data_IF_685585433637
#
_entry.id   IF_685585433637
#
_cell.length_a   1.000
_cell.length_b   1.000
_cell.length_c   1.000
_cell.angle_alpha   90.00
_cell.angle_beta   90.00
_cell.angle_gamma   90.00
#
_symmetry.space_group_name_H-M   'P 1'
#
loop_
_entity.id
_entity.type
_entity.pdbx_description
1 polymer ?
#
# COMPACT_ATOMS: atom_id res chain seq x y z
N UNK A 1 -15.47 11.79 -9.37
CA UNK A 1 -13.90 11.26 -9.51
C UNK A 1 -12.79 12.04 -9.83
N UNK A 2 -13.77 12.88 -10.91
CA UNK A 2 -12.75 13.92 -11.61
C UNK A 2 -12.35 15.08 -10.36
N UNK A 3 -13.16 15.15 -9.65
CA UNK A 3 -12.46 16.48 -8.11
C UNK A 3 -11.53 15.32 -7.63
N UNK A 4 -10.91 14.86 -7.20
CA UNK A 4 -10.20 13.95 -6.72
C UNK A 4 -9.04 13.26 -7.20
N UNK A 5 -7.81 13.70 -6.94
CA UNK A 5 -6.80 13.02 -7.82
C UNK A 5 -6.01 11.90 -7.20
N UNK A 6 -6.72 11.03 -7.56
CA UNK A 6 -6.24 9.36 -6.63
C UNK A 6 -4.39 9.28 -6.63
N UNK A 7 -4.15 9.87 -7.66
CA UNK A 7 -3.08 9.35 -8.44
C UNK A 7 -1.68 10.13 -7.46
N UNK A 8 -1.91 11.31 -7.46
CA UNK A 8 -1.44 12.37 -6.91
C UNK A 8 -1.67 12.06 -5.23
N UNK A 9 -2.52 11.80 -4.93
CA UNK A 9 -3.18 11.68 -3.49
C UNK A 9 -2.40 10.56 -2.92
N UNK A 10 -2.38 9.37 -3.55
CA UNK A 10 -1.18 8.29 -3.48
C UNK A 10 0.47 8.73 -3.44
N UNK A 11 0.54 9.68 -4.48
CA UNK A 11 2.18 10.67 -4.74
C UNK A 11 2.23 11.35 -3.39
N UNK A 12 0.99 12.02 -2.52
CA UNK A 12 1.54 12.56 -1.43
C UNK A 12 1.93 11.59 0.37
N UNK A 13 1.65 10.37 -0.03
CA UNK A 13 2.26 9.37 1.02
C UNK A 13 3.56 9.19 1.37
N UNK A 14 4.34 9.72 1.07
CA UNK A 14 6.12 10.09 0.82
C UNK A 14 6.33 11.24 1.98
N UNK A 15 7.48 11.04 1.83
CA UNK A 15 8.53 11.54 0.89
C UNK A 15 9.34 9.74 1.13
N UNK A 16 9.18 9.18 1.98
CA UNK A 16 10.17 8.05 2.43
C UNK A 16 9.39 6.48 2.04
N UNK A 17 8.10 6.49 1.81
CA UNK A 17 7.47 5.45 0.78
C UNK A 17 6.66 4.63 2.45
N UNK A 18 6.88 5.02 3.35
CA UNK A 18 6.28 4.44 4.88
C UNK A 18 4.78 4.29 4.94
N UNK A 19 4.22 5.41 4.73
CA UNK A 19 3.01 5.46 4.51
C UNK A 19 1.95 4.92 3.62
N UNK A 20 2.97 4.86 2.18
CA UNK A 20 2.78 3.93 0.80
C UNK A 20 2.60 2.30 1.02
N UNK A 21 3.34 1.31 1.90
CA UNK A 21 3.61 0.26 2.65
C UNK A 21 2.41 0.23 3.24
N UNK A 22 2.16 0.90 4.09
CA UNK A 22 1.14 1.06 5.54
C UNK A 22 -0.46 1.14 3.99
N UNK A 23 -0.41 2.01 3.73
CA UNK A 23 -1.64 1.77 2.25
C UNK A 23 -1.60 0.94 1.30
N UNK A 24 -1.18 0.39 1.60
CA UNK A 24 -0.83 -1.68 0.47
C UNK A 24 -1.50 -2.31 1.33
N UNK A 25 -1.42 -2.13 3.01
CA UNK A 25 -1.66 -3.61 3.44
C UNK A 25 -2.76 -3.62 3.83
N UNK A 26 -3.29 -2.06 3.87
CA UNK A 26 -4.98 -1.82 3.99
C UNK A 26 -5.61 -2.22 2.58
N UNK A 27 -4.69 -2.14 1.32
CA UNK A 27 -5.59 -2.75 0.21
C UNK A 27 -5.74 -3.94 0.09
N UNK A 28 -4.62 -5.18 0.82
CA UNK A 28 -4.72 -6.61 1.06
C UNK A 28 -5.68 -6.68 1.89
N UNK A 29 -5.66 -5.94 3.09
CA UNK A 29 -6.48 -6.32 3.77
C UNK A 29 -8.16 -5.98 3.65
N UNK A 30 -8.42 -5.24 2.82
CA UNK A 30 -9.77 -5.27 2.41
C UNK A 30 -9.85 -6.64 1.16
N UNK A 31 -9.54 -6.99 1.01
CA UNK A 31 -9.27 -8.59 -0.04
C UNK A 31 -8.96 -9.43 1.24
N UNK A 32 -9.44 -9.35 2.35
CA UNK A 32 -9.24 -10.75 3.43
C UNK A 32 -7.87 -11.23 3.86
N UNK A 33 -7.00 -10.49 3.30
CA UNK A 33 -5.69 -10.84 3.84
C UNK A 33 -5.36 -10.09 5.38
N UNK A 34 -4.76 -11.48 6.07
CA UNK A 34 -3.95 -10.73 7.52
C UNK A 34 -3.09 -10.25 6.78
N UNK A 35 -2.56 -8.74 7.68
CA UNK A 35 -1.31 -8.10 6.68
C UNK A 35 -0.12 -7.95 8.65
N UNK A 36 0.87 -7.69 8.11
CA UNK A 36 1.96 -7.55 9.05
C UNK A 36 2.80 -6.59 8.49
N UNK A 37 3.43 -5.36 8.90
CA UNK A 37 4.38 -4.65 7.99
C UNK A 37 5.80 -4.75 9.07
N UNK A 38 6.32 -4.28 8.46
CA UNK A 38 8.20 -3.55 8.63
C UNK A 38 8.62 -4.78 10.02
N UNK A 39 8.43 -5.91 9.20
CA UNK A 39 9.27 -7.06 9.49
C UNK A 39 10.38 -7.60 8.96
N UNK A 40 11.28 -7.53 10.48
CA UNK A 40 13.19 -8.35 9.73
C UNK A 40 13.03 -9.95 9.84
N UNK A 41 13.27 -10.62 8.73
CA UNK A 41 13.27 -12.25 8.44
C UNK A 41 14.56 -12.68 8.30
N UNK A 42 15.16 -13.41 8.92
CA UNK A 42 16.44 -14.31 8.85
C UNK A 42 16.22 -14.76 7.54
N UNK A 43 17.10 -14.71 6.30
CA UNK A 43 17.20 -15.34 5.32
C UNK A 43 18.02 -16.37 5.23
N UNK A 44 18.00 -17.35 4.22
CA UNK A 44 19.39 -18.18 4.27
C UNK A 44 20.81 -17.51 4.39
N UNK A 45 20.79 -16.74 3.72
CA UNK A 45 22.35 -15.92 4.05
C UNK A 45 22.46 -14.61 5.19
N UNK A 46 21.36 -14.21 4.14
CA UNK A 46 21.61 -12.59 5.26
C UNK A 46 19.66 -12.02 5.83
N UNK A 47 19.83 -11.48 6.49
CA UNK A 47 18.61 -10.95 7.22
C UNK A 47 17.86 -9.84 5.89
N UNK A 48 16.45 -9.59 6.05
CA UNK A 48 15.67 -8.78 5.36
C UNK A 48 14.71 -8.57 6.06
N UNK A 49 14.98 -7.30 5.51
CA UNK A 49 13.37 -6.14 6.17
C UNK A 49 12.53 -6.44 4.84
N UNK A 50 11.26 -6.80 5.34
CA UNK A 50 10.04 -6.62 4.43
C UNK A 50 8.75 -5.37 4.53
N UNK A 51 8.37 -5.01 3.79
CA UNK A 51 7.36 -4.07 3.81
C UNK A 51 6.52 -4.55 4.10
N UNK A 52 5.79 -5.63 3.87
CA UNK A 52 4.38 -6.16 4.15
C UNK A 52 4.08 -7.73 3.93
N UNK A 53 3.95 -8.60 5.09
CA UNK A 53 3.58 -9.51 4.61
C UNK A 53 2.08 -9.72 4.47
N UNK A 54 1.65 -11.00 4.07
CA UNK A 54 0.18 -10.85 3.71
C UNK A 54 0.07 -12.72 4.15
N UNK A 55 -0.99 -12.52 4.72
CA UNK A 55 -1.57 -14.62 4.35
C UNK A 55 -2.94 -14.29 4.19
N UNK A 56 -3.83 -15.20 2.87
CA UNK A 56 -4.44 -15.59 2.73
C UNK A 56 -5.31 -17.27 3.07
N UNK A 57 -5.54 -17.92 3.35
CA UNK A 57 -5.98 -19.34 3.10
C UNK A 57 -4.47 -20.29 3.30
N UNK A 58 -3.66 -19.79 4.54
CA UNK A 58 -2.49 -20.26 4.45
C UNK A 58 -1.46 -19.85 3.61
N UNK A 59 -1.48 -19.76 2.73
CA UNK A 59 -0.40 -19.00 1.75
C UNK A 59 -0.06 -17.58 2.30
N UNK A 60 1.41 -17.39 2.33
CA UNK A 60 1.63 -16.22 3.32
C UNK A 60 2.57 -15.82 1.62
N UNK A 61 2.68 -14.38 1.47
CA UNK A 61 3.47 -13.84 0.52
C UNK A 61 3.99 -12.65 0.99
N UNK A 62 5.32 -12.28 0.94
CA UNK A 62 5.90 -11.14 0.84
C UNK A 62 5.34 -9.75 -0.20
N UNK A 63 5.51 -8.96 -0.05
CA UNK A 63 4.72 -7.47 -0.88
C UNK A 63 6.07 -6.41 0.18
N UNK A 64 6.71 -6.24 -1.52
CA UNK A 64 7.81 -4.93 -1.42
C UNK A 64 7.54 -4.13 -2.14
N UNK A 65 7.43 -2.62 -1.67
CA UNK A 65 6.85 -1.74 -2.25
C UNK A 65 7.60 -1.00 -2.53
N UNK A 66 7.90 -0.27 -4.18
CA UNK A 66 8.06 0.79 -4.98
C UNK A 66 8.11 1.87 -5.17
N UNK A 67 7.80 2.64 -3.82
CA UNK A 67 7.29 4.04 -4.23
C UNK A 67 7.87 4.97 -4.87
N UNK A 68 7.49 5.92 -5.81
CA UNK A 68 8.00 6.86 -6.56
C UNK A 68 7.46 8.24 -6.49
N UNK A 69 8.49 9.67 -6.13
CA UNK A 69 7.89 10.80 -6.14
C UNK A 69 7.77 11.16 -7.25
N UNK A 70 8.20 11.13 -8.20
CA UNK A 70 8.57 11.26 -9.94
C UNK A 70 7.11 10.77 -10.85
N UNK A 71 6.48 11.69 -11.50
CA UNK A 71 4.95 11.07 -11.94
C UNK A 71 5.78 10.41 -13.53
N UNK A 72 6.24 10.30 -13.52
CA UNK A 72 7.73 9.57 -15.31
C UNK A 72 8.34 8.70 -14.80
N UNK A 73 8.55 8.03 -12.94
CA UNK A 73 9.31 7.17 -13.00
C UNK A 73 8.72 5.62 -12.83
N UNK A 74 9.90 5.03 -13.33
CA UNK A 74 8.70 3.39 -14.20
C UNK A 74 10.10 2.42 -13.41
N UNK A 75 9.39 1.36 -12.76
CA UNK A 75 10.85 0.63 -12.08
C UNK A 75 10.87 -0.52 -13.54
N UNK A 76 12.21 -0.60 -13.48
CA UNK A 76 13.20 -1.49 -14.78
C UNK A 76 13.33 -2.67 -13.71
N UNK A 77 13.63 -3.69 -14.77
CA UNK A 77 14.14 -4.87 -14.81
C UNK A 77 15.18 -5.25 -13.40
N UNK A 78 15.87 -4.62 -13.14
CA UNK A 78 16.67 -4.55 -11.47
C UNK A 78 16.05 -4.34 -10.55
N UNK A 79 14.55 -3.97 -10.61
CA UNK A 79 14.15 -4.45 -9.77
C UNK A 79 13.53 -5.86 -8.89
N UNK A 80 12.41 -5.99 -10.00
CA UNK A 80 12.00 -7.68 -9.68
C UNK A 80 13.22 -9.07 -9.92
N UNK A 81 14.65 -8.38 -10.55
CA UNK A 81 15.66 -9.28 -10.25
C UNK A 81 16.65 -8.97 -8.51
N UNK A 82 16.30 -8.02 -8.36
CA UNK A 82 16.64 -7.65 -7.09
C UNK A 82 15.69 -8.68 -6.36
N UNK A 83 14.66 -8.15 -6.31
CA UNK A 83 13.82 -8.80 -5.49
C UNK A 83 13.28 -10.73 -5.37
N UNK A 84 13.83 -10.89 -7.04
CA UNK A 84 13.78 -12.49 -7.01
C UNK A 84 14.75 -12.83 -6.02
N UNK A 85 15.69 -12.33 -5.61
CA UNK A 85 16.85 -12.71 -4.81
C UNK A 85 17.01 -13.16 -3.99
N UNK A 86 16.23 -11.60 -3.26
CA UNK A 86 15.47 -11.81 -1.55
C UNK A 86 15.08 -12.99 -1.18
N UNK A 87 13.31 -13.02 -2.17
CA UNK A 87 12.65 -13.58 -2.18
C UNK A 87 13.25 -15.33 -2.16
N UNK A 88 14.23 -15.60 -2.69
CA UNK A 88 14.66 -16.71 -3.01
C UNK A 88 15.33 -17.21 -1.34
N UNK A 89 16.14 -16.00 -1.33
CA UNK A 89 16.73 -16.43 0.33
C UNK A 89 16.23 -16.47 1.37
N UNK A 90 14.89 -15.79 1.51
CA UNK A 90 13.63 -16.08 1.93
C UNK A 90 12.76 -17.17 2.14
N UNK A 91 12.62 -17.79 1.17
CA UNK A 91 11.74 -18.89 1.28
C UNK A 91 12.34 -20.30 1.56
N UNK A 92 13.80 -20.43 1.38
CA UNK A 92 14.15 -21.75 1.40
C UNK A 92 14.37 -21.83 3.11
N UNK A 93 13.52 -20.64 4.25
CA UNK A 93 13.45 -20.79 5.27
C UNK A 93 11.94 -20.94 6.11
N UNK A 94 11.79 -21.62 6.86
CA UNK A 94 10.58 -21.33 7.82
C UNK A 94 10.63 -20.10 8.47
N UNK A 95 9.48 -19.32 8.92
CA UNK A 95 9.42 -18.30 9.80
C UNK A 95 8.36 -18.40 10.83
N UNK A 96 8.54 -17.32 11.83
CA UNK A 96 7.56 -17.89 12.67
C UNK A 96 6.77 -16.25 12.60
N UNK A 97 5.19 -16.32 11.68
CA UNK A 97 4.83 -15.78 11.02
C UNK A 97 3.31 -15.44 11.15
N UNK A 98 2.47 -14.57 11.62
CA UNK A 98 1.08 -14.77 12.55
C UNK A 98 1.13 -15.82 13.25
N UNK A 99 1.85 -15.80 14.14
CA UNK A 99 2.03 -16.87 15.47
C UNK A 99 2.09 -18.61 15.08
N UNK A 100 2.72 -18.66 13.49
CA UNK A 100 2.70 -19.85 13.49
C UNK A 100 4.47 -20.37 13.04
N UNK A 101 4.72 -21.11 12.52
CA UNK A 101 6.27 -21.65 11.42
C UNK A 101 5.46 -21.40 10.55
N UNK A 102 5.66 -21.19 9.16
CA UNK A 102 5.60 -21.24 8.27
C UNK A 102 6.87 -20.40 6.99
N UNK A 103 6.28 -20.81 5.65
CA UNK A 103 7.02 -20.75 4.93
C UNK A 103 6.46 -19.46 3.78
N UNK A 104 7.48 -18.43 3.22
CA UNK A 104 6.43 -17.34 2.49
C UNK A 104 6.58 -17.87 0.54
N UNK A 105 5.38 -18.19 0.23
CA UNK A 105 5.64 -18.99 -0.39
C UNK A 105 5.41 -18.37 -2.39
N UNK A 106 5.19 -17.19 -1.89
CA UNK A 106 4.52 -15.76 -3.07
C UNK A 106 5.37 -15.14 -2.83
N UNK A 107 5.49 -13.58 -3.83
CA UNK A 107 6.38 -12.78 -3.97
C UNK A 107 5.59 -11.33 -4.86
N UNK A 108 5.26 -10.23 -4.14
CA UNK A 108 4.57 -9.25 -5.14
C UNK A 108 5.41 -8.29 -4.94
N UNK A 109 5.72 -7.51 -5.87
CA UNK A 109 6.05 -6.19 -6.08
C UNK A 109 4.83 -5.06 -6.46
N UNK A 110 5.05 -4.21 -5.78
CA UNK A 110 4.08 -3.33 -5.45
C UNK A 110 4.73 -1.73 -6.41
N UNK A 111 4.12 -0.75 -6.99
CA UNK A 111 4.50 0.37 -7.22
C UNK A 111 3.66 1.57 -7.66
N UNK A 112 3.43 2.95 -6.99
CA UNK A 112 2.85 3.73 -7.68
C UNK A 112 2.43 4.29 -8.93
N UNK A 113 3.46 3.74 -9.36
CA UNK A 113 3.68 4.28 -10.93
C UNK A 113 3.37 3.23 -11.68
N UNK A 114 5.06 3.06 -12.31
CA UNK A 114 4.38 1.84 -14.27
C UNK A 114 5.71 0.71 -13.81
N UNK A 115 5.63 -0.82 -14.30
CA UNK A 115 6.70 -0.98 -14.51
C UNK A 115 6.97 -0.51 -15.77
N UNK A 116 8.39 -1.20 -16.36
CA UNK A 116 8.86 -1.47 -17.66
C UNK A 116 8.25 -2.76 -18.46
N UNK A 117 8.51 -2.99 -19.32
CA UNK A 117 7.80 -4.02 -20.16
C UNK A 117 8.80 -4.81 -20.08
N UNK A 118 10.25 -5.06 -20.13
CA UNK A 118 11.04 -5.65 -19.73
C UNK A 118 10.97 -6.44 -17.55
N UNK A 119 10.96 -5.20 -17.15
CA UNK A 119 10.27 -5.91 -15.65
C UNK A 119 9.16 -6.73 -15.23
N UNK A 120 7.97 -6.24 -16.37
CA UNK A 120 6.89 -7.18 -16.53
C UNK A 120 7.63 -8.36 -16.72
N UNK A 121 8.06 -8.72 -17.82
CA UNK A 121 8.31 -9.97 -18.79
C UNK A 121 9.07 -10.88 -18.33
N UNK A 122 10.51 -10.39 -16.95
CA UNK A 122 10.95 -11.01 -15.87
C UNK A 122 9.70 -11.70 -15.05
N UNK A 123 9.21 -10.77 -14.40
CA UNK A 123 8.30 -11.15 -13.20
C UNK A 123 7.22 -11.86 -13.83
N UNK A 124 6.77 -12.28 -14.77
CA UNK A 124 6.20 -13.24 -15.28
C UNK A 124 7.12 -14.87 -15.53
N UNK A 125 7.88 -14.76 -16.50
CA UNK A 125 8.96 -15.50 -16.26
C UNK A 125 9.33 -16.12 -14.85
N UNK A 126 9.70 -15.50 -13.87
CA UNK A 126 10.09 -16.23 -12.64
C UNK A 126 8.91 -15.91 -11.31
N UNK A 127 7.72 -16.06 -12.05
CA UNK A 127 6.68 -16.43 -11.08
C UNK A 127 6.35 -15.46 -9.85
N UNK A 128 6.83 -14.37 -10.26
CA UNK A 128 6.62 -12.92 -9.50
C UNK A 128 5.20 -12.11 -9.52
N UNK A 129 4.80 -11.49 -8.67
CA UNK A 129 3.12 -10.85 -8.66
C UNK A 129 3.87 -9.22 -9.30
N UNK A 130 3.15 -8.75 -9.69
CA UNK A 130 3.49 -7.60 -10.25
C UNK A 130 2.17 -6.78 -9.63
N UNK A 131 2.11 -5.90 -9.09
CA UNK A 131 0.79 -4.24 -9.18
C UNK A 131 1.38 -2.97 -9.25
N UNK A 132 0.93 -2.40 -10.31
CA UNK A 132 1.05 -0.59 -10.59
C UNK A 132 -0.20 0.00 -10.94
N UNK A 133 0.47 1.09 -10.98
CA UNK A 133 -0.92 2.16 -11.34
C UNK A 133 -2.22 1.59 -12.26
N UNK A 134 -1.27 1.46 -13.20
CA UNK A 134 -2.07 0.30 -14.87
C UNK A 134 -1.65 -1.03 -15.09
N UNK A 135 -1.17 -1.82 -14.00
CA UNK A 135 -1.11 -2.98 -14.22
C UNK A 135 -1.30 -4.04 -13.34
N UNK A 136 -1.88 -5.23 -13.16
CA UNK A 136 -1.85 -5.91 -14.45
C UNK A 136 -3.47 -5.12 -14.80
N UNK A 137 -4.24 -5.27 -16.16
CA UNK A 137 -4.84 -4.41 -17.02
C UNK A 137 -6.35 -3.90 -16.33
N UNK A 138 -6.93 -5.36 -16.10
CA UNK A 138 -8.27 -5.28 -15.47
C UNK A 138 -7.95 -5.26 -14.03
N UNK A 139 -6.74 -5.65 -12.82
CA UNK A 139 -7.10 -5.72 -11.91
C UNK A 139 -5.65 -4.88 -11.07
N UNK A 140 -5.66 -3.67 -11.34
CA UNK A 140 -4.46 -2.72 -11.14
C UNK A 140 -4.73 -1.53 -9.82
N UNK A 141 -3.70 -1.40 -9.47
CA UNK A 141 -3.92 -0.33 -8.31
C UNK A 141 -5.24 0.52 -8.42
N UNK A 142 -5.42 1.66 -9.07
CA UNK A 142 -6.60 2.09 -9.99
C UNK A 142 -7.63 1.61 -9.80
N UNK A 143 -7.94 0.30 -10.05
CA UNK A 143 -9.12 -0.27 -10.39
C UNK A 143 -9.31 -0.93 -8.94
N UNK A 144 -8.59 -1.40 -8.42
CA UNK A 144 -8.71 -1.94 -6.87
C UNK A 144 -8.97 -1.01 -5.81
N UNK A 145 -8.79 0.44 -6.07
CA UNK A 145 -9.08 1.44 -4.79
C UNK A 145 -10.15 1.87 -5.66
N UNK A 146 -11.50 1.83 -6.90
CA UNK A 146 -12.01 2.66 -7.14
C UNK A 146 -13.05 1.61 -6.60
N UNK A 147 -12.83 0.17 -6.91
CA UNK A 147 -13.88 -0.98 -6.31
C UNK A 147 -13.98 -0.92 -4.81
N UNK A 148 -12.93 -0.55 -3.72
CA UNK A 148 -13.45 -0.75 -2.85
C UNK A 148 -13.43 0.39 -2.27
N UNK A 149 -13.58 1.41 -2.58
CA UNK A 149 -13.48 2.90 -1.48
C UNK A 149 -11.71 3.30 -0.74
N UNK A 150 -10.80 2.75 -1.12
CA UNK A 150 -9.53 3.20 -0.73
C UNK A 150 -8.75 4.09 -1.14
N UNK A 151 -9.21 5.05 -1.00
CA UNK A 151 -9.35 6.98 -1.15
C UNK A 151 -7.90 6.83 0.49
N UNK A 152 -6.85 7.35 0.09
CA UNK A 152 -5.95 7.67 0.73
C UNK A 152 -6.27 9.34 1.57
N UNK A 153 -5.94 9.25 3.21
CA UNK A 153 -6.42 10.73 3.48
C UNK A 153 -6.07 12.14 2.84
N UNK A 154 -4.97 11.73 2.24
CA UNK A 154 -3.97 12.76 0.92
C UNK A 154 -5.08 13.63 -0.02
N UNK A 155 -6.21 12.53 -0.15
CA UNK A 155 -7.01 13.16 -1.26
C UNK A 155 -8.34 14.05 -0.62
N UNK A 156 -8.75 14.46 0.41
CA UNK A 156 -8.56 15.50 1.07
C UNK A 156 -8.68 16.64 1.27
N UNK A 157 -9.76 17.47 0.84
CA UNK A 157 -9.17 19.02 -0.25
C UNK A 157 -9.46 20.31 1.16
N UNK A 158 -10.36 19.69 2.13
CA UNK A 158 -10.15 20.18 3.38
C UNK A 158 -9.45 20.28 4.52
N UNK A 159 -8.61 19.41 4.10
CA UNK A 159 -7.33 19.17 5.33
C UNK A 159 -5.85 19.89 4.53
N UNK A 160 -5.31 20.87 5.20
CA UNK A 160 -4.24 21.29 4.92
C UNK A 160 -3.11 20.27 4.89
N UNK A 161 -1.80 20.49 4.01
CA UNK A 161 -0.33 19.49 4.08
C UNK A 161 -0.47 19.00 5.61
N UNK A 162 0.16 20.06 6.71
CA UNK A 162 0.15 19.92 7.69
C UNK A 162 -0.66 18.43 8.74
N UNK A 163 -2.29 18.71 8.26
CA UNK A 163 -2.79 17.84 9.21
C UNK A 163 -3.24 16.81 8.36
N UNK A 164 -3.20 16.83 6.93
CA UNK A 164 -2.93 14.95 6.79
C UNK A 164 -1.22 14.05 7.07
N UNK A 165 -0.23 14.68 6.92
CA UNK A 165 0.59 14.40 8.03
C UNK A 165 0.43 14.05 9.47
N UNK A 166 -0.19 14.52 9.52
CA UNK A 166 -0.62 14.60 11.45
C UNK A 166 -1.51 13.21 11.63
N UNK A 167 -2.24 13.02 10.37
CA UNK A 167 -3.34 11.74 10.17
C UNK A 167 -2.78 10.47 10.21
N UNK A 168 -1.46 10.41 9.27
CA UNK A 168 -1.05 9.96 8.63
C UNK A 168 0.01 9.16 9.84
N UNK A 169 0.35 10.03 10.57
CA UNK A 169 1.09 9.97 11.42
C UNK A 169 0.79 9.26 12.92
N UNK A 170 -0.66 9.39 13.00
CA UNK A 170 -1.53 8.77 13.74
C UNK A 170 -2.16 7.29 13.61
N UNK A 171 -1.28 6.93 12.17
CA UNK A 171 -1.77 5.79 11.23
C UNK A 171 -3.15 5.60 10.88
N UNK A 172 -3.91 6.81 10.79
CA UNK A 172 -4.94 7.17 9.92
C UNK A 172 -4.51 7.48 8.46
N UNK A 173 -4.99 5.91 7.86
CA UNK A 173 -4.00 5.90 6.24
C UNK A 173 -5.48 6.33 5.54
N UNK A 174 -6.45 6.02 5.41
CA UNK A 174 -7.57 6.29 4.71
C UNK A 174 -8.10 6.47 5.13
N UNK A 175 -9.67 7.37 4.11
CA UNK A 175 -10.50 7.99 4.33
C UNK A 175 -11.79 7.35 5.21
N UNK A 176 -11.97 6.15 4.71
CA UNK A 176 -13.00 5.73 5.25
C UNK A 176 -12.68 5.03 6.88
N UNK A 177 -11.49 5.25 7.71
CA UNK A 177 -11.20 4.90 8.74
C UNK A 177 -11.16 6.27 9.35
N UNK A 178 -11.40 7.61 9.12
CA UNK A 178 -11.83 8.83 9.47
C UNK A 178 -13.22 8.62 9.46
N UNK A 179 -14.28 8.04 9.04
CA UNK A 179 -15.86 8.02 9.03
C UNK A 179 -16.39 7.13 10.57
N UNK A 180 -15.31 5.85 9.55
CA UNK A 180 -15.73 4.79 11.38
C UNK A 180 -15.23 5.18 12.65
N UNK A 181 -14.09 6.05 12.75
CA UNK A 181 -13.83 6.57 13.76
C UNK A 181 -13.15 7.93 13.95
N UNK A 182 -14.06 9.12 13.93
CA UNK A 182 -13.79 10.68 13.95
C UNK A 182 -12.43 11.21 15.24
N UNK A 183 -12.01 10.75 15.89
CA UNK A 183 -11.68 11.32 17.48
C UNK A 183 -10.23 11.46 16.82
N UNK A 184 -9.64 11.00 15.95
CA UNK A 184 -8.26 11.58 15.11
C UNK A 184 -8.61 12.88 14.56
N UNK A 185 -9.69 13.45 14.37
CA UNK A 185 -9.74 14.70 14.00
C UNK A 185 -9.83 15.47 15.11
N UNK A 186 -10.22 15.11 16.32
CA UNK A 186 -9.85 16.27 17.24
C UNK A 186 -8.62 16.41 17.75
N UNK A 187 -8.08 14.94 17.98
CA UNK A 187 -6.95 14.89 18.36
C UNK A 187 -5.63 15.84 17.31
N UNK A 188 -5.48 15.80 16.44
CA UNK A 188 -5.05 17.13 15.15
C UNK A 188 -5.57 17.92 15.29
N UNK A 189 -6.33 18.32 16.18
CA UNK A 189 -6.61 20.23 16.90
C UNK A 189 -7.82 20.55 16.04
N UNK A 190 -8.72 19.81 14.88
CA UNK A 190 -9.87 20.21 14.50
C UNK A 190 -11.03 20.66 15.13
N UNK A 191 -11.58 22.15 14.87
CA UNK A 191 -12.71 22.50 15.41
C UNK A 191 -14.04 21.89 15.02
N UNK A 192 -15.13 22.18 15.51
CA UNK A 192 -16.55 20.89 15.14
C UNK A 192 -16.74 21.56 14.43
N UNK A 193 -17.01 22.57 13.81
CA UNK A 193 -17.46 22.86 12.57
C UNK A 193 -16.64 22.80 11.62
N UNK A 194 -15.18 22.59 11.50
CA UNK A 194 -14.24 21.72 10.48
C UNK A 194 -14.60 19.99 10.59
N UNK A 195 -14.71 19.78 11.70
CA UNK A 195 -14.71 18.19 11.72
C UNK A 195 -16.19 18.04 10.85
N UNK A 196 -17.18 18.40 11.03
CA UNK A 196 -18.60 18.37 10.55
C UNK A 196 -18.59 18.37 8.70
N UNK A 197 -17.53 19.52 8.36
CA UNK A 197 -17.08 19.80 6.65
C UNK A 197 -16.60 18.52 6.60
N UNK A 198 -15.64 18.51 7.15
CA UNK A 198 -14.69 17.06 6.72
C UNK A 198 -15.29 15.60 6.78
N UNK A 199 -16.02 15.50 7.40
CA UNK A 199 -16.87 13.75 7.38
C UNK A 199 -18.24 14.31 6.35
N UNK A 200 -18.90 15.41 5.92
CA UNK A 200 -19.27 15.33 4.52
C UNK A 200 -18.44 15.21 3.47
N UNK A 201 -17.46 16.03 3.38
CA UNK A 201 -16.54 15.42 1.93
C UNK A 201 -16.12 14.48 1.96
N UNK A 202 -15.89 13.36 3.51
CA UNK A 202 -15.44 11.90 3.34
C UNK A 202 -16.64 10.66 3.09
N UNK A 203 -17.88 11.06 3.20
CA UNK A 203 -18.97 10.64 3.18
C UNK A 203 -19.07 10.80 1.72
N UNK A 204 -19.05 12.14 1.19
CA UNK A 204 -19.38 12.20 -0.05
C UNK A 204 -18.52 11.08 -1.42
N UNK A 205 -17.16 11.67 -0.71
CA UNK A 205 -15.88 10.50 -1.57
C UNK A 205 -16.18 9.10 -1.39
N UNK A 206 -16.63 8.35 -0.28
CA UNK A 206 -16.97 7.05 -0.20
C UNK A 206 -17.88 6.60 -0.72
N UNK A 207 -19.14 7.16 -1.01
CA UNK A 207 -20.31 7.32 -1.51
C UNK A 207 -20.79 6.94 -2.85
N UNK A 208 -19.88 7.93 -3.79
CA UNK A 208 -19.75 8.04 -5.27
C UNK A 208 -19.16 6.48 -5.84
N UNK A 209 -19.84 5.69 -5.69
CA UNK A 209 -20.02 4.46 -6.86
C UNK A 209 -21.40 4.36 -7.13
#
# INVERSE_FOLDING_TARGET
AARYNLREAIRLLGPAGFFFEKYIARLFASEHYETVTNLTLQGKCVSHEIDVLVKKNHAIAMVECKYHVGRDAASDVKVPMYILSRFNDLKERQHIIFDKKDSILKCWIVTNNRFTVDAINFAKCSGLNLLSWNYPEDNNLKTKNDNRYLYPVTCLTTLSISEKEKLLILDVILVKEIIHNSDCLEKIGLSSNRITNLLKEASELCRYI
#
